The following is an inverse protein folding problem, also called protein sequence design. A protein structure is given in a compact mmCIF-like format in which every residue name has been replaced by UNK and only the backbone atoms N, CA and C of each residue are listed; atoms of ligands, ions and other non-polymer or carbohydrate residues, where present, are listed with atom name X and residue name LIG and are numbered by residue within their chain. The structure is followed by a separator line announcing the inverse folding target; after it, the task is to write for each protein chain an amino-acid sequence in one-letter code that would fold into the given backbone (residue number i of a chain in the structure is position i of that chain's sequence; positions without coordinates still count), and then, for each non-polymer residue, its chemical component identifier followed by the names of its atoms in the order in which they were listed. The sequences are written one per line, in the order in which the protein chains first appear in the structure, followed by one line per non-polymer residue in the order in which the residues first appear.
data_IF_688307526438
#
_entry.id   IF_688307526438
#
_cell.length_a   1.000
_cell.length_b   1.000
_cell.length_c   1.000
_cell.angle_alpha   90.00
_cell.angle_beta   90.00
_cell.angle_gamma   90.00
#
_symmetry.space_group_name_H-M   'P 1'
#
loop_
_entity.id
_entity.type
_entity.pdbx_description
1 polymer ?
#
# COMPACT_ATOMS: atom_id res chain seq x y z
N UNK A 1 -7.79 68.05 -33.86
CA UNK A 1 -8.35 67.13 -34.73
C UNK A 1 -7.73 65.82 -34.19
N UNK A 2 -9.11 65.25 -33.98
CA UNK A 2 -9.24 63.74 -33.93
C UNK A 2 -8.39 62.63 -32.30
N UNK A 3 -8.37 62.35 -31.93
CA UNK A 3 -8.67 61.64 -30.31
C UNK A 3 -7.95 59.99 -30.70
N UNK A 4 -7.27 59.76 -29.62
CA UNK A 4 -7.34 57.89 -28.98
C UNK A 4 -6.61 57.84 -28.15
N UNK A 5 -7.25 57.41 -26.45
CA UNK A 5 -6.52 56.99 -25.88
C UNK A 5 -5.99 55.30 -26.22
N UNK A 6 -5.01 55.07 -25.80
CA UNK A 6 -4.58 53.45 -25.92
C UNK A 6 -3.97 52.83 -23.89
N UNK A 7 -4.87 52.48 -23.50
CA UNK A 7 -4.71 51.76 -21.96
C UNK A 7 -4.53 50.20 -22.76
N UNK A 8 -2.96 49.43 -22.71
CA UNK A 8 -3.57 48.40 -22.67
C UNK A 8 -2.13 47.80 -21.84
N UNK A 9 -2.17 47.42 -20.30
CA UNK A 9 -1.33 46.75 -20.44
C UNK A 9 -2.08 45.26 -20.43
N UNK A 10 -1.42 44.28 -20.75
CA UNK A 10 -1.38 42.99 -20.61
C UNK A 10 -1.95 42.14 -19.92
N UNK A 11 -3.36 42.54 -19.49
CA UNK A 11 -4.37 41.48 -18.33
C UNK A 11 -4.23 40.45 -19.30
N UNK A 12 -3.18 39.42 -18.57
CA UNK A 12 -4.03 37.71 -18.24
C UNK A 12 -5.58 38.03 -17.96
N UNK A 13 -6.42 37.59 -18.74
CA UNK A 13 -7.41 37.64 -17.98
C UNK A 13 -7.34 36.48 -17.10
N UNK A 14 -7.63 36.77 -15.98
CA UNK A 14 -7.79 35.79 -15.09
C UNK A 14 -9.25 35.34 -14.70
N UNK A 15 -9.61 34.33 -16.01
CA UNK A 15 -11.21 33.76 -16.09
C UNK A 15 -11.10 33.19 -14.61
N UNK A 16 -11.76 33.95 -13.71
CA UNK A 16 -12.08 33.15 -12.04
C UNK A 16 -13.17 32.15 -12.43
N UNK A 17 -13.04 31.05 -11.89
CA UNK A 17 -13.47 30.18 -12.16
C UNK A 17 -14.23 30.23 -10.45
N UNK A 18 -16.14 30.19 -11.02
CA UNK A 18 -17.30 30.46 -10.29
C UNK A 18 -17.09 29.83 -8.44
N UNK A 19 -16.30 29.18 -8.37
CA UNK A 19 -15.67 28.51 -7.11
C UNK A 19 -14.82 28.39 -6.07
N UNK A 20 -14.15 29.67 -6.45
CA UNK A 20 -13.11 30.39 -5.36
C UNK A 20 -11.41 29.39 -4.91
N UNK A 21 -11.52 28.31 -5.66
CA UNK A 21 -10.53 27.51 -5.66
C UNK A 21 -8.87 27.43 -6.67
N UNK A 22 -8.49 28.45 -6.46
CA UNK A 22 -6.88 28.53 -7.28
C UNK A 22 -6.45 27.47 -7.52
N UNK A 23 -6.45 26.49 -8.71
CA UNK A 23 -5.83 25.21 -8.63
C UNK A 23 -4.66 25.94 -9.25
N UNK A 24 -3.48 25.52 -8.87
CA UNK A 24 -2.25 25.79 -9.77
C UNK A 24 -2.11 24.58 -10.94
N UNK A 25 -2.87 25.29 -12.26
CA UNK A 25 -2.68 24.32 -13.22
C UNK A 25 -1.12 24.19 -13.58
N UNK A 26 -0.77 22.95 -13.51
CA UNK A 26 0.40 22.53 -14.40
C UNK A 26 0.41 22.45 -15.86
N UNK A 27 1.38 22.02 -16.24
CA UNK A 27 1.71 21.47 -17.86
C UNK A 27 0.13 20.42 -17.90
N UNK A 28 -0.21 19.46 -17.51
CA UNK A 28 -0.76 17.79 -17.44
C UNK A 28 -2.47 18.80 -17.50
N UNK A 29 -2.59 19.92 -17.07
CA UNK A 29 -3.93 20.56 -17.12
C UNK A 29 -4.62 20.99 -18.41
N UNK A 30 -3.64 21.54 -19.61
CA UNK A 30 -3.68 21.36 -20.81
C UNK A 30 -4.35 20.40 -21.57
N UNK A 31 -5.41 20.85 -22.42
CA UNK A 31 -6.47 19.88 -22.93
C UNK A 31 -5.49 18.84 -23.90
N UNK A 32 -5.15 18.07 -24.43
CA UNK A 32 -4.45 17.58 -25.56
C UNK A 32 -5.04 18.01 -26.85
N UNK A 33 -4.08 18.32 -27.89
CA UNK A 33 -4.57 18.85 -29.21
C UNK A 33 -5.56 17.75 -29.84
N UNK A 34 -7.08 18.04 -30.15
CA UNK A 34 -7.67 16.87 -30.87
C UNK A 34 -8.53 16.32 -29.72
N UNK A 35 -8.73 16.80 -28.81
CA UNK A 35 -9.76 15.94 -27.42
C UNK A 35 -10.33 17.27 -27.04
N UNK A 36 -11.72 16.74 -26.60
CA UNK A 36 -12.51 18.45 -25.95
C UNK A 36 -12.34 18.14 -24.21
N UNK A 37 -12.33 19.30 -23.59
CA UNK A 37 -12.24 19.30 -22.16
C UNK A 37 -13.04 17.78 -21.61
N UNK A 38 -14.72 17.67 -22.18
CA UNK A 38 -15.05 16.57 -21.57
C UNK A 38 -14.88 15.27 -21.92
N UNK A 39 -14.16 15.16 -22.77
CA UNK A 39 -13.61 13.75 -23.51
C UNK A 39 -12.08 13.78 -22.78
N UNK A 40 -11.54 14.68 -22.17
CA UNK A 40 -10.22 15.01 -21.16
C UNK A 40 -10.85 14.92 -20.05
N UNK A 41 -11.94 15.07 -19.37
CA UNK A 41 -12.50 14.90 -18.29
C UNK A 41 -12.73 13.23 -17.68
N UNK A 42 -13.19 12.81 -18.81
CA UNK A 42 -13.82 11.36 -19.05
C UNK A 42 -12.45 10.45 -18.78
N UNK A 43 -11.67 10.71 -19.43
CA UNK A 43 -10.26 9.93 -19.69
C UNK A 43 -10.03 9.88 -18.00
N UNK A 44 -9.48 11.08 -18.22
CA UNK A 44 -8.96 10.73 -16.64
C UNK A 44 -9.48 10.55 -15.23
N UNK A 45 -10.77 10.85 -15.52
CA UNK A 45 -11.69 9.96 -14.17
C UNK A 45 -12.02 8.31 -14.42
N UNK A 46 -11.50 8.02 -15.98
CA UNK A 46 -11.35 6.59 -16.33
C UNK A 46 -10.50 5.87 -15.80
N UNK A 47 -9.37 6.96 -16.20
CA UNK A 47 -7.45 6.94 -15.37
C UNK A 47 -7.86 6.98 -14.21
N UNK A 48 -8.13 7.27 -13.42
CA UNK A 48 -8.08 7.69 -11.50
C UNK A 48 -9.28 6.28 -11.06
N UNK A 49 -9.93 5.56 -12.11
CA UNK A 49 -10.72 4.81 -11.59
C UNK A 49 -10.06 3.65 -11.68
N UNK A 50 -9.85 3.25 -12.89
CA UNK A 50 -8.68 1.92 -13.30
C UNK A 50 -7.38 1.90 -12.60
N UNK A 51 -7.29 1.96 -11.60
CA UNK A 51 -5.75 2.43 -11.09
C UNK A 51 -5.45 1.38 -9.94
N UNK A 52 -5.57 -0.36 -10.15
CA UNK A 52 -4.83 -0.83 -9.28
C UNK A 52 -3.92 -0.18 -8.60
N UNK A 53 -3.54 -0.21 -7.48
CA UNK A 53 -2.45 0.25 -6.80
C UNK A 53 -1.19 0.27 -7.35
N UNK A 54 -0.78 -0.46 -8.53
CA UNK A 54 0.40 -0.07 -9.05
C UNK A 54 0.98 0.59 -10.17
N UNK A 55 1.88 1.60 -9.72
CA UNK A 55 2.88 2.66 -10.56
C UNK A 55 2.50 3.85 -10.21
N UNK A 56 2.24 4.66 -8.84
CA UNK A 56 1.95 6.06 -8.89
C UNK A 56 3.63 6.42 -8.60
N UNK A 57 3.96 7.17 -9.59
CA UNK A 57 4.85 7.86 -8.73
C UNK A 57 4.60 8.66 -7.54
N UNK A 58 5.61 8.59 -6.25
CA UNK A 58 5.19 9.45 -4.97
C UNK A 58 4.89 10.65 -5.60
N UNK A 59 3.59 11.10 -5.24
CA UNK A 59 3.26 12.48 -5.68
C UNK A 59 3.64 13.01 -4.44
N UNK A 60 5.10 13.98 -4.53
CA UNK A 60 5.35 14.79 -3.70
C UNK A 60 4.81 15.73 -3.14
N UNK A 61 3.53 15.40 -2.14
CA UNK A 61 2.89 16.19 -1.97
C UNK A 61 1.63 15.39 -0.47
N UNK A 62 1.22 14.09 -0.94
CA UNK A 62 0.69 12.79 -0.19
C UNK A 62 0.86 13.07 0.76
N UNK A 63 0.75 13.44 2.47
CA UNK A 63 1.43 13.12 3.54
C UNK A 63 0.98 11.86 4.26
N UNK A 64 2.82 11.08 4.49
CA UNK A 64 2.69 10.29 5.11
C UNK A 64 1.30 9.35 6.45
N UNK A 65 0.34 8.98 5.92
CA UNK A 65 -1.06 8.53 6.89
C UNK A 65 -0.75 7.48 7.48
N UNK A 66 -0.88 6.86 8.83
CA UNK A 66 -0.94 5.78 9.54
C UNK A 66 -2.03 4.64 8.75
N UNK A 67 -1.83 3.97 8.05
CA UNK A 67 -3.68 3.10 7.68
C UNK A 67 -3.39 2.41 9.10
N UNK A 68 -2.71 1.42 9.45
CA UNK A 68 -3.48 0.74 10.57
C UNK A 68 -1.86 0.42 11.41
N UNK A 69 -2.56 -0.27 12.25
CA UNK A 69 -1.41 -1.15 13.10
C UNK A 69 -1.49 -2.38 13.40
N UNK A 70 -0.76 -3.51 12.17
CA UNK A 70 -1.16 -4.27 12.25
C UNK A 70 0.01 -5.66 13.74
N UNK A 71 -0.76 -6.62 14.29
CA UNK A 71 -0.65 -7.09 15.75
C UNK A 71 -0.65 -8.53 14.90
N UNK A 72 -0.02 -9.78 15.24
CA UNK A 72 0.18 -11.07 15.37
C UNK A 72 -1.18 -11.70 16.61
N UNK A 73 -1.77 -11.91 16.37
CA UNK A 73 -3.29 -12.79 17.06
C UNK A 73 -2.54 -13.54 18.77
N UNK A 74 -1.25 -13.70 18.23
CA UNK A 74 -0.78 -14.59 19.70
C UNK A 74 0.70 -14.17 19.71
N UNK A 75 0.59 -12.38 20.55
CA UNK A 75 1.75 -11.75 20.59
C UNK A 75 2.80 -12.33 21.62
N UNK A 76 4.27 -13.43 21.49
CA UNK A 76 4.91 -13.67 22.33
C UNK A 76 6.00 -12.76 22.33
N UNK A 77 6.10 -13.00 24.40
CA UNK A 77 7.46 -11.92 24.39
C UNK A 77 8.81 -12.68 23.37
N UNK A 78 9.34 -12.17 22.71
CA UNK A 78 10.28 -12.14 21.66
C UNK A 78 10.47 -12.81 20.37
N UNK A 79 8.71 -13.11 20.47
CA UNK A 79 8.84 -13.42 18.68
C UNK A 79 9.01 -12.90 17.18
N UNK A 80 9.88 -11.52 17.61
CA UNK A 80 10.10 -10.91 16.70
C UNK A 80 9.26 -10.72 15.46
N UNK A 81 8.17 -10.53 16.14
CA UNK A 81 6.87 -10.06 14.89
C UNK A 81 7.35 -8.85 14.27
N UNK A 82 7.39 -8.59 12.73
CA UNK A 82 7.72 -7.43 12.03
C UNK A 82 9.48 -8.00 11.95
N UNK A 83 10.04 -8.83 12.12
CA UNK A 83 11.52 -8.95 11.79
C UNK A 83 11.64 -8.77 10.20
N UNK A 84 10.42 -9.59 9.38
CA UNK A 84 10.62 -9.21 7.94
C UNK A 84 9.25 -8.95 7.59
N UNK A 85 8.90 -8.03 6.22
CA UNK A 85 7.38 -7.32 5.95
C UNK A 85 7.78 -7.70 4.87
N UNK A 86 6.59 -8.24 4.00
CA UNK A 86 6.43 -8.11 2.54
C UNK A 86 4.93 -7.46 2.29
N UNK A 87 4.96 -6.27 1.24
CA UNK A 87 3.11 -6.02 1.02
C UNK A 87 3.29 -6.27 -0.82
N UNK A 88 1.85 -6.89 -0.89
CA UNK A 88 1.29 -6.32 -2.82
C UNK A 88 -0.26 -6.51 -2.52
N UNK A 89 -0.32 -4.82 -2.74
CA UNK A 89 -1.65 -4.61 -2.86
C UNK A 89 -2.76 -4.69 -1.89
N UNK A 90 -3.43 -5.56 -1.61
CA UNK A 90 -4.22 -5.06 -0.18
C UNK A 90 -3.54 -6.64 0.65
N UNK A 91 -2.27 -7.22 0.31
CA UNK A 91 -2.03 -8.52 1.51
C UNK A 91 -0.70 -7.72 2.27
N UNK A 92 -0.51 -7.99 3.07
CA UNK A 92 0.94 -8.04 3.75
C UNK A 92 1.29 -9.14 4.49
N UNK A 93 2.15 -9.86 4.56
CA UNK A 93 3.38 -10.92 5.20
C UNK A 93 4.45 -10.58 6.02
N UNK A 94 4.02 -10.98 7.24
CA UNK A 94 4.64 -10.55 8.45
C UNK A 94 5.44 -11.82 8.88
N UNK A 95 6.90 -11.34 8.99
CA UNK A 95 7.41 -12.99 9.80
C UNK A 95 7.69 -12.95 11.40
N UNK A 96 7.34 -13.82 12.19
CA UNK A 96 7.85 -13.50 13.62
C UNK A 96 8.56 -15.06 13.46
N UNK A 97 10.09 -14.60 13.71
CA UNK A 97 10.70 -15.72 13.46
C UNK A 97 11.26 -16.67 14.85
N UNK A 98 10.69 -16.23 15.67
CA UNK A 98 11.28 -16.63 17.05
C UNK A 98 9.95 -17.20 17.35
N UNK A 99 8.65 -17.01 17.09
CA UNK A 99 7.51 -17.77 17.54
C UNK A 99 7.67 -19.08 17.89
N UNK A 100 6.88 -19.94 18.83
CA UNK A 100 7.89 -20.77 19.14
C UNK A 100 6.72 -22.24 19.23
N UNK A 101 5.19 -21.75 18.55
CA UNK A 101 4.80 -23.01 18.58
C UNK A 101 5.05 -24.56 17.54
N UNK A 102 4.48 -25.49 17.70
CA UNK A 102 4.95 -26.67 17.06
C UNK A 102 4.16 -27.11 15.97
N UNK A 103 3.14 -26.12 15.46
CA UNK A 103 2.13 -26.04 15.08
C UNK A 103 2.81 -26.52 13.29
N UNK A 104 2.31 -27.16 12.21
CA UNK A 104 2.37 -26.99 10.93
C UNK A 104 1.16 -26.63 10.23
N UNK A 105 1.07 -25.99 9.07
CA UNK A 105 1.02 -25.73 8.00
C UNK A 105 0.06 -24.73 8.21
N UNK A 106 -1.05 -24.34 7.97
CA UNK A 106 -1.92 -22.88 7.84
C UNK A 106 -2.80 -22.98 8.80
N UNK A 107 -3.12 -22.44 9.73
CA UNK A 107 -4.36 -21.62 11.33
C UNK A 107 -3.91 -23.06 11.89
N UNK A 108 -2.76 -23.46 12.52
CA UNK A 108 -2.59 -24.16 13.66
C UNK A 108 -2.52 -23.81 14.96
N UNK A 109 -2.79 -24.26 15.52
CA UNK A 109 -2.36 -23.94 17.55
C UNK A 109 -1.38 -23.49 17.79
N UNK A 110 -2.10 -21.90 17.86
CA UNK A 110 -0.93 -20.30 18.13
C UNK A 110 -0.19 -20.36 19.32
N UNK A 111 -1.06 -20.86 20.40
CA UNK A 111 -1.02 -21.10 21.96
C UNK A 111 0.22 -21.66 22.37
N UNK A 112 0.49 -22.53 21.30
CA UNK A 112 1.44 -23.69 21.50
C UNK A 112 2.93 -23.03 21.71
N UNK A 113 3.81 -23.53 22.75
CA UNK A 113 5.32 -22.93 22.48
C UNK A 113 6.10 -23.72 22.46
N UNK A 114 6.24 -25.48 22.11
CA UNK A 114 7.00 -26.61 22.14
C UNK A 114 7.81 -26.40 21.16
N UNK A 115 8.11 -25.89 20.38
CA UNK A 115 9.05 -25.54 19.54
C UNK A 115 9.86 -24.40 19.23
N UNK A 116 11.17 -24.14 20.13
CA UNK A 116 11.99 -23.17 20.08
C UNK A 116 11.85 -22.44 18.70
N UNK A 117 11.59 -21.08 18.32
CA UNK A 117 11.86 -20.39 17.71
C UNK A 117 12.07 -21.31 16.15
N UNK A 118 11.23 -21.88 15.83
CA UNK A 118 10.28 -22.64 14.90
C UNK A 118 10.23 -21.69 14.02
N UNK A 119 9.70 -20.33 14.31
CA UNK A 119 9.21 -19.59 13.30
C UNK A 119 7.43 -19.47 12.75
N UNK A 120 7.26 -18.33 12.29
CA UNK A 120 5.79 -18.12 11.35
C UNK A 120 5.89 -16.96 11.07
N UNK A 121 4.53 -17.05 10.12
CA UNK A 121 4.69 -15.98 9.02
C UNK A 121 2.79 -15.20 9.30
N UNK A 122 2.61 -14.00 9.71
CA UNK A 122 0.82 -13.73 9.89
C UNK A 122 0.73 -12.86 8.11
N UNK A 123 -0.05 -13.35 7.73
CA UNK A 123 -0.75 -12.88 6.53
C UNK A 123 -2.44 -12.08 6.90
N UNK A 124 -2.02 -10.32 7.01
CA UNK A 124 -3.13 -9.60 6.77
C UNK A 124 -3.31 -9.09 5.40
N UNK A 125 -5.16 -8.96 5.35
CA UNK A 125 -5.68 -8.45 4.05
C UNK A 125 -6.27 -7.36 4.34
N UNK A 126 -6.50 -6.81 3.64
CA UNK A 126 -6.99 -5.49 3.57
C UNK A 126 -8.78 -5.30 2.86
N UNK A 127 -9.83 -4.78 3.77
CA UNK A 127 -10.91 -4.86 2.98
C UNK A 127 -11.29 -3.43 3.33
N UNK A 128 -11.89 -2.40 2.32
CA UNK A 128 -12.36 -1.19 2.29
C UNK A 128 -11.04 -0.43 3.38
N UNK A 129 -11.09 0.18 4.34
CA UNK A 129 -9.74 0.93 5.20
C UNK A 129 -9.55 -0.27 6.27
N UNK A 130 -10.07 -1.44 6.57
CA UNK A 130 -9.93 -2.15 7.75
C UNK A 130 -8.83 -3.73 7.36
N UNK A 131 -8.21 -3.83 8.51
CA UNK A 131 -7.08 -4.68 8.25
C UNK A 131 -7.22 -5.87 9.09
N UNK A 132 -7.44 -6.85 8.50
CA UNK A 132 -7.37 -8.33 9.44
C UNK A 132 -6.15 -9.14 9.00
N UNK A 133 -6.09 -9.95 10.25
CA UNK A 133 -5.00 -11.59 9.86
C UNK A 133 -5.70 -12.27 9.57
N UNK A 134 -5.58 -12.72 8.72
CA UNK A 134 -6.19 -13.58 7.35
C UNK A 134 -5.69 -15.39 7.75
N UNK A 135 -4.40 -15.73 7.92
CA UNK A 135 -3.30 -16.74 8.17
C UNK A 135 -2.63 -16.53 8.88
N UNK A 136 -2.18 -17.76 9.64
CA UNK A 136 -1.25 -17.85 10.39
C UNK A 136 -0.57 -19.15 9.88
N UNK A 137 0.88 -18.80 9.29
CA UNK A 137 1.51 -19.91 8.39
C UNK A 137 2.75 -20.09 9.05
N UNK A 138 2.58 -21.68 9.02
CA UNK A 138 4.16 -22.57 9.24
C UNK A 138 4.83 -23.24 8.32
N UNK A 139 6.05 -23.83 8.81
CA UNK A 139 6.53 -24.90 7.90
C UNK A 139 5.61 -26.31 7.92
N UNK A 140 5.33 -27.01 6.72
CA UNK A 140 5.10 -27.99 7.05
C UNK A 140 5.13 -29.29 7.86
N UNK A 141 6.94 -29.24 8.28
CA UNK A 141 7.68 -30.17 8.78
C UNK A 141 8.30 -28.72 10.04
N UNK A 142 7.59 -28.83 10.96
CA UNK A 142 8.36 -27.36 11.81
C UNK A 142 9.26 -28.35 12.98
N UNK A 143 10.46 -27.72 13.24
CA UNK A 143 10.95 -27.65 13.78
C UNK A 143 11.96 -26.73 14.61
N UNK A 144 12.35 -27.24 15.88
CA UNK A 144 13.10 -26.16 16.92
C UNK A 144 14.35 -25.34 15.80
N UNK A 145 14.52 -24.17 15.94
CA UNK A 145 15.16 -23.20 15.64
C UNK A 145 15.22 -23.35 13.80
N UNK A 146 14.05 -23.47 13.20
CA UNK A 146 14.14 -23.59 11.39
C UNK A 146 13.68 -21.81 11.37
N UNK A 147 13.51 -20.92 12.33
CA UNK A 147 13.32 -19.67 12.32
C UNK A 147 12.62 -19.71 10.65
N UNK A 148 11.27 -20.13 10.69
CA UNK A 148 10.30 -19.74 9.19
C UNK A 148 9.61 -18.70 9.20
N UNK A 149 9.77 -17.83 8.43
CA UNK A 149 9.63 -16.29 8.20
C UNK A 149 10.77 -15.50 8.07
N UNK A 150 12.45 -16.10 7.99
CA UNK A 150 13.21 -15.43 8.18
C UNK A 150 13.32 -13.93 7.21
N UNK A 151 12.69 -14.27 5.84
CA UNK A 151 12.72 -13.72 4.77
C UNK A 151 11.45 -14.03 4.25
N UNK A 152 10.28 -13.02 3.80
CA UNK A 152 8.99 -12.70 2.98
C UNK A 152 9.05 -12.39 2.26
N UNK A 153 8.59 -12.89 0.98
CA UNK A 153 8.10 -12.25 -0.25
C UNK A 153 6.75 -12.37 -0.77
N UNK A 154 5.77 -11.02 -1.39
CA UNK A 154 4.48 -11.34 -1.53
C UNK A 154 4.37 -10.76 -3.07
N UNK A 155 3.46 -11.51 -4.06
CA UNK A 155 3.39 -11.03 -5.35
C UNK A 155 1.93 -11.50 -5.41
N UNK A 156 1.15 -10.64 -5.85
CA UNK A 156 -0.71 -10.94 -5.75
C UNK A 156 -0.86 -12.03 -5.03
N UNK A 157 -1.41 -13.13 -5.46
CA UNK A 157 -1.84 -14.14 -4.58
C UNK A 157 -0.52 -15.28 -4.01
N UNK A 158 0.51 -14.67 -4.55
CA UNK A 158 1.35 -15.89 -3.87
C UNK A 158 2.37 -15.40 -3.02
N UNK A 159 2.57 -16.01 -1.87
CA UNK A 159 3.46 -15.83 -0.92
C UNK A 159 4.41 -16.70 -0.92
N UNK A 160 6.17 -16.37 -0.94
CA UNK A 160 7.35 -16.97 -0.32
C UNK A 160 7.74 -16.97 0.67
N UNK A 161 8.11 -18.04 1.39
CA UNK A 161 8.79 -17.93 2.89
C UNK A 161 9.48 -18.50 2.59
N UNK A 162 10.89 -17.68 3.32
CA UNK A 162 12.20 -18.19 3.60
C UNK A 162 12.66 -19.18 4.91
N UNK A 163 13.16 -19.52 5.63
CA UNK A 163 14.17 -20.33 6.74
C UNK A 163 15.19 -20.80 6.87
N UNK A 164 15.78 -20.61 7.88
CA UNK A 164 16.91 -20.30 8.15
C UNK A 164 17.48 -22.18 8.27
N UNK A 165 18.83 -21.97 7.18
CA UNK A 165 19.21 -23.74 7.09
C UNK A 165 20.45 -23.75 8.41
#
# INVERSE_FOLDING_TARGET
MFFGADPASSSAQSLKAVDGNTQHLTSADTVPKGLTPSDWKNIRAAYRAHRPHEGQAPIIGDPIAQQAYLKASNTGESDAFGLSVAVSGDTVAVGAVNESSNATGINGDQTNNSSFRAGAVYIFVRNGTTWSQQAYLKASNTDASDSFGISVAVSGNTVVVGRRL
#
